data_IF_297341652815
#
_entry.id   IF_297341652815
#
_cell.length_a   1.000
_cell.length_b   1.000
_cell.length_c   1.000
_cell.angle_alpha   90.00
_cell.angle_beta   90.00
_cell.angle_gamma   90.00
#
_symmetry.space_group_name_H-M   'P 1'
#
loop_
_entity.id
_entity.type
_entity.pdbx_description
1 polymer ?
#
# COMPACT_ATOMS: atom_id res chain seq x y z
N UNK A 1 -10.73 1.24 2.60
CA UNK A 1 -11.29 0.83 4.04
C UNK A 1 -10.60 1.25 5.18
N UNK A 2 -10.63 1.20 6.45
CA UNK A 2 -9.69 1.02 7.28
C UNK A 2 -9.34 0.18 8.54
N UNK A 3 -8.55 -1.04 8.68
CA UNK A 3 -8.89 -1.97 9.29
C UNK A 3 -8.03 -1.42 10.85
N UNK A 4 -8.39 -1.11 11.60
CA UNK A 4 -8.07 -0.95 13.02
C UNK A 4 -8.38 -1.92 14.27
N UNK A 5 -7.70 -1.66 15.49
CA UNK A 5 -7.28 -2.77 16.69
C UNK A 5 -6.92 -1.54 17.82
N UNK A 6 -8.20 -1.48 18.67
CA UNK A 6 -7.43 -0.57 20.42
C UNK A 6 -6.23 -0.73 20.22
N UNK A 7 -5.50 -0.31 21.26
CA UNK A 7 -4.08 -0.65 21.61
C UNK A 7 -4.39 -1.68 22.81
N UNK A 8 -4.02 -2.39 22.92
CA UNK A 8 -4.41 -4.13 23.89
C UNK A 8 -3.04 -4.63 24.09
N UNK A 9 -2.38 -5.55 25.08
CA UNK A 9 -1.15 -5.72 25.38
C UNK A 9 -1.31 -7.45 25.01
N UNK A 10 -2.34 -7.95 24.28
CA UNK A 10 -2.87 -8.85 23.70
C UNK A 10 -2.25 -9.38 22.12
N UNK A 11 -1.36 -10.32 21.79
CA UNK A 11 -1.20 -10.27 20.10
C UNK A 11 -2.03 -10.42 19.67
N UNK A 12 -2.21 -9.88 18.61
CA UNK A 12 -3.38 -9.27 17.68
C UNK A 12 -2.81 -10.06 15.92
N UNK A 13 -2.96 -11.04 15.42
CA UNK A 13 -2.40 -11.07 13.80
C UNK A 13 -3.62 -11.27 13.15
N UNK A 14 -3.07 -10.33 11.79
CA UNK A 14 -3.84 -10.15 10.78
C UNK A 14 -3.07 -10.39 9.34
N UNK A 15 -4.02 -11.57 9.17
CA UNK A 15 -3.30 -11.98 7.57
C UNK A 15 -4.62 -11.18 6.21
N UNK A 16 -4.19 -10.56 5.27
CA UNK A 16 -4.71 -9.98 3.89
C UNK A 16 -4.26 -10.40 2.74
N UNK A 17 -5.01 -11.22 1.93
CA UNK A 17 -4.50 -12.09 0.82
C UNK A 17 -5.63 -11.83 -0.24
N UNK A 18 -4.95 -11.07 -1.67
CA UNK A 18 -6.03 -10.85 -2.64
C UNK A 18 -6.62 -12.10 -3.48
N UNK A 19 -7.68 -12.98 -3.09
CA UNK A 19 -7.33 -14.42 -3.48
C UNK A 19 -8.64 -14.91 -2.64
N UNK A 20 -9.31 -16.07 -3.00
CA UNK A 20 -10.19 -16.60 -2.55
C UNK A 20 -10.26 -17.17 -1.29
N UNK A 21 -11.31 -17.59 -1.16
CA UNK A 21 -11.43 -17.57 0.75
C UNK A 21 -10.37 -19.04 1.50
N UNK A 22 -9.84 -19.43 0.64
CA UNK A 22 -9.41 -20.75 1.59
C UNK A 22 -7.79 -20.74 1.56
N UNK A 23 -7.15 -18.92 0.79
CA UNK A 23 -6.03 -19.17 0.42
C UNK A 23 -5.44 -18.65 1.65
N UNK A 24 -6.01 -18.38 2.73
CA UNK A 24 -5.66 -16.75 3.45
C UNK A 24 -4.14 -17.69 4.93
N UNK A 25 -4.35 -18.67 5.15
CA UNK A 25 -3.66 -19.50 6.13
C UNK A 25 -2.13 -19.39 4.94
N UNK A 26 -1.16 -19.72 6.24
CA UNK A 26 0.39 -19.38 5.88
C UNK A 26 1.03 -20.44 4.29
N UNK A 27 0.19 -21.70 4.69
CA UNK A 27 0.32 -22.87 4.13
C UNK A 27 -0.40 -22.94 3.00
N UNK A 28 -0.47 -21.96 2.15
CA UNK A 28 -1.63 -22.04 0.72
C UNK A 28 -0.98 -22.64 -0.34
N UNK A 29 -1.78 -23.77 -1.30
CA UNK A 29 -0.88 -24.06 -2.62
C UNK A 29 -0.81 -23.29 -3.59
N UNK A 30 -1.95 -22.54 -3.29
CA UNK A 30 -1.74 -21.41 -4.80
C UNK A 30 -0.62 -20.44 -4.80
N UNK A 31 0.50 -20.08 -3.37
CA UNK A 31 1.38 -19.15 -3.45
C UNK A 31 0.89 -18.16 -3.56
N UNK A 32 -0.13 -17.63 -3.14
CA UNK A 32 -0.60 -16.46 -3.09
C UNK A 32 0.90 -15.08 -2.12
N UNK A 33 0.93 -13.95 -2.65
CA UNK A 33 1.54 -13.44 -1.84
C UNK A 33 0.45 -12.75 -0.72
N UNK A 34 1.14 -12.31 0.63
CA UNK A 34 0.70 -11.44 1.28
C UNK A 34 -0.02 -9.99 1.16
N UNK A 35 -1.20 -9.72 0.82
CA UNK A 35 -1.42 -7.88 0.80
C UNK A 35 -0.97 -7.65 1.82
N UNK A 36 -0.86 -7.90 3.18
CA UNK A 36 -1.25 -7.33 4.50
C UNK A 36 -0.53 -8.80 5.48
N UNK A 37 0.61 -8.45 6.05
CA UNK A 37 0.65 -9.67 7.48
C UNK A 37 1.09 -9.10 8.58
N UNK A 38 0.69 -8.78 9.66
CA UNK A 38 0.93 -8.10 10.59
C UNK A 38 2.24 -8.56 11.08
N UNK A 39 3.59 -7.61 11.75
CA UNK A 39 4.59 -7.44 11.70
C UNK A 39 4.60 -8.60 12.89
N UNK A 40 5.85 -9.48 13.34
CA UNK A 40 6.10 -10.40 14.47
C UNK A 40 6.01 -9.68 15.72
N UNK A 41 5.44 -8.48 15.86
CA UNK A 41 5.24 -7.82 17.46
C UNK A 41 3.64 -8.17 18.03
N UNK A 42 4.00 -7.20 18.86
CA UNK A 42 2.16 -7.84 19.88
C UNK A 42 1.22 -6.53 19.28
N UNK A 43 1.85 -5.96 18.88
CA UNK A 43 1.02 -4.29 18.62
C UNK A 43 1.00 -4.39 17.29
N UNK A 44 -0.46 -4.30 17.12
CA UNK A 44 -1.18 -4.41 15.50
C UNK A 44 -1.99 -2.73 15.66
N UNK A 45 -1.15 -1.58 14.94
CA UNK A 45 -1.84 -0.09 15.10
C UNK A 45 -3.14 0.03 14.25
N UNK A 46 -3.18 -1.63 13.29
CA UNK A 46 -4.22 -1.14 12.02
C UNK A 46 -2.96 -1.11 10.65
N UNK A 47 -4.40 -0.84 9.85
CA UNK A 47 -3.87 -0.99 7.87
C UNK A 47 -4.76 0.25 7.23
N UNK A 48 -4.28 0.48 6.30
CA UNK A 48 -5.70 0.67 5.11
C UNK A 48 -5.40 -0.03 4.14
N UNK A 49 -6.25 -0.07 3.60
CA UNK A 49 -7.06 -0.72 2.58
C UNK A 49 -7.28 -0.15 1.01
N UNK A 50 -6.73 -0.01 0.12
CA UNK A 50 -7.13 0.35 -1.01
C UNK A 50 -7.27 -0.37 -2.52
N UNK A 51 -8.52 -1.05 -2.13
CA UNK A 51 -8.52 -2.00 -3.11
C UNK A 51 -10.44 -1.68 -3.97
N UNK A 52 -10.47 -2.18 -5.18
CA UNK A 52 -11.22 -2.14 -6.10
C UNK A 52 -11.58 -3.04 -6.56
N UNK A 53 -10.93 -4.28 -5.91
CA UNK A 53 -10.72 -5.73 -6.15
C UNK A 53 -12.52 -5.98 -5.87
N UNK A 54 -12.90 -7.27 -6.21
CA UNK A 54 -13.95 -7.47 -6.10
C UNK A 54 -14.03 -8.50 -4.36
N UNK A 55 -13.13 -8.94 -4.72
CA UNK A 55 -13.23 -10.07 -4.17
C UNK A 55 -11.36 -9.80 -2.83
N UNK A 56 -11.64 -9.75 -1.70
CA UNK A 56 -10.58 -9.66 -0.63
C UNK A 56 -10.82 -10.90 0.63
N UNK A 57 -10.07 -11.69 0.73
CA UNK A 57 -9.62 -12.76 2.40
C UNK A 57 -8.98 -12.15 3.39
N UNK A 58 -9.73 -11.89 4.44
CA UNK A 58 -8.89 -11.95 5.84
C UNK A 58 -9.09 -13.21 6.71
N UNK A 59 -8.07 -13.31 7.21
CA UNK A 59 -7.84 -14.57 8.37
C UNK A 59 -7.23 -13.39 9.75
N UNK A 60 -8.06 -13.34 10.90
CA UNK A 60 -7.62 -12.36 11.81
C UNK A 60 -8.18 -13.65 12.81
N UNK A 61 -6.59 -13.69 13.40
CA UNK A 61 -6.02 -14.36 14.47
C UNK A 61 -6.23 -13.68 16.15
N UNK A 62 -7.15 -13.57 16.80
CA UNK A 62 -7.21 -12.93 17.44
C UNK A 62 -8.53 -12.75 19.21
N UNK A 63 -7.79 -12.74 19.82
CA UNK A 63 -8.70 -12.79 21.30
C UNK A 63 -9.24 -11.39 21.25
N UNK A 64 -8.90 -9.84 20.77
CA UNK A 64 -9.65 -8.36 20.92
C UNK A 64 -10.13 -8.00 19.64
N UNK A 65 -11.55 -7.34 19.53
CA UNK A 65 -12.11 -6.77 18.40
C UNK A 65 -11.14 -6.34 17.89
N UNK A 66 -11.79 -6.23 16.22
CA UNK A 66 -11.15 -5.34 15.55
C UNK A 66 -12.42 -4.31 15.07
N UNK A 67 -11.84 -3.52 14.76
CA UNK A 67 -12.97 -2.20 14.09
C UNK A 67 -12.67 -2.07 12.43
N UNK A 68 -13.53 -2.23 11.86
CA UNK A 68 -13.63 -2.07 10.17
C UNK A 68 -14.30 -0.90 9.35
N UNK A 69 -13.37 0.24 9.56
CA UNK A 69 -14.45 1.44 8.86
C UNK A 69 -14.40 1.52 7.59
N UNK A 70 -15.54 1.06 6.82
CA UNK A 70 -15.57 1.24 5.56
C UNK A 70 -15.91 2.83 5.36
N UNK A 71 -14.73 3.70 4.64
CA UNK A 71 -14.91 4.90 4.89
C UNK A 71 -15.77 5.67 3.49
N UNK A 72 -16.60 5.87 3.12
CA UNK A 72 -17.29 6.54 2.10
C UNK A 72 -16.98 8.15 1.71
N UNK A 73 -15.83 8.21 2.43
CA UNK A 73 -15.74 9.50 2.76
C UNK A 73 -14.54 10.30 2.48
N UNK A 74 -13.60 9.00 2.06
CA UNK A 74 -12.20 9.34 1.73
C UNK A 74 -12.59 9.89 0.23
N UNK A 75 -12.14 11.53 0.20
CA UNK A 75 -12.26 11.37 -1.61
C UNK A 75 -11.26 10.58 -2.38
N UNK A 76 -11.91 10.03 -3.45
CA UNK A 76 -11.73 8.78 -4.43
C UNK A 76 -10.06 9.62 -4.74
N UNK A 77 -9.50 9.17 -4.14
CA UNK A 77 -7.32 9.95 -4.70
C UNK A 77 -6.67 10.49 -2.78
N UNK A 78 -7.30 10.57 -2.01
CA UNK A 78 -6.26 10.76 -0.60
C UNK A 78 -6.36 9.17 0.14
N UNK A 79 -5.06 9.57 0.93
CA UNK A 79 -4.73 7.81 1.60
C UNK A 79 -3.67 8.43 2.80
N UNK A 80 -3.55 8.27 4.00
CA UNK A 80 -2.78 8.53 5.12
C UNK A 80 -1.77 7.94 5.22
N UNK A 81 -0.67 8.55 4.28
CA UNK A 81 0.81 7.67 4.15
C UNK A 81 1.69 7.27 5.08
N UNK A 82 0.92 7.77 6.75
CA UNK A 82 1.18 7.42 8.49
C UNK A 82 1.53 5.99 8.22
N UNK A 83 0.29 5.49 7.36
CA UNK A 83 -0.26 4.26 8.36
C UNK A 83 0.42 3.50 7.23
N UNK A 84 0.60 1.68 7.90
CA UNK A 84 0.67 0.89 6.80
C UNK A 84 -0.29 0.18 5.77
N UNK A 85 -0.03 -0.04 4.17
CA UNK A 85 -1.10 -0.44 4.18
C UNK A 85 -0.73 -1.08 2.35
N UNK A 86 -1.62 -1.23 1.43
CA UNK A 86 -1.26 -1.95 0.25
C UNK A 86 -2.17 -1.30 -0.53
N UNK A 87 -2.00 -1.16 -2.08
CA UNK A 87 -2.75 -0.70 -3.03
C UNK A 87 -2.61 -1.97 -3.95
N UNK A 88 -3.52 -1.93 -5.10
CA UNK A 88 -3.96 -2.43 -6.11
C UNK A 88 -4.64 -2.17 -7.45
N UNK A 89 -4.28 -2.74 -8.28
CA UNK A 89 -5.14 -2.22 -9.48
C UNK A 89 -6.74 -2.83 -9.41
N UNK A 90 -7.25 -2.18 -10.44
CA UNK A 90 -8.71 -2.19 -10.12
C UNK A 90 -9.29 -3.91 -11.20
N UNK A 91 -9.63 -4.53 -10.72
CA UNK A 91 -9.96 -6.24 -11.17
C UNK A 91 -9.83 -7.12 -10.53
N UNK A 92 -9.76 -8.55 -10.71
CA UNK A 92 -9.56 -9.49 -10.35
C UNK A 92 -8.42 -9.87 -9.54
N UNK A 93 -7.95 -9.89 -8.73
CA UNK A 93 -6.69 -10.78 -8.46
C UNK A 93 -6.68 -11.80 -7.94
N UNK A 94 -5.86 -12.66 -8.37
CA UNK A 94 -5.87 -14.28 -8.00
C UNK A 94 -4.37 -14.53 -7.85
N UNK A 95 -4.42 -16.21 -7.65
CA UNK A 95 -2.96 -16.68 -7.42
C UNK A 95 -2.58 -17.74 -8.38
N UNK A 96 -1.42 -18.35 -8.34
CA UNK A 96 -1.04 -19.10 -9.81
C UNK A 96 -0.62 -18.13 -10.91
N UNK A 97 1.01 -18.53 -10.88
CA UNK A 97 2.19 -18.35 -11.91
C UNK A 97 1.26 -18.06 -13.46
N UNK A 98 0.95 -16.68 -13.89
CA UNK A 98 0.79 -16.96 -15.11
C UNK A 98 1.01 -17.51 -15.87
N UNK A 99 1.34 -17.61 -16.92
CA UNK A 99 1.66 -18.46 -18.26
C UNK A 99 2.92 -17.65 -18.70
N UNK A 100 3.44 -16.36 -17.78
CA UNK A 100 4.11 -15.89 -18.66
C UNK A 100 4.98 -15.33 -17.28
N UNK A 101 4.62 -16.15 -16.34
CA UNK A 101 5.86 -15.93 -15.05
C UNK A 101 4.98 -14.91 -14.07
N UNK A 102 5.66 -14.08 -12.84
CA UNK A 102 4.87 -13.41 -11.87
C UNK A 102 4.38 -14.15 -10.89
N UNK A 103 4.08 -12.78 -9.64
CA UNK A 103 3.61 -13.82 -8.44
C UNK A 103 1.73 -13.56 -8.25
N UNK A 104 1.19 -13.15 -8.95
CA UNK A 104 0.04 -12.70 -8.87
C UNK A 104 -1.01 -12.89 -10.93
N UNK A 105 -1.96 -13.33 -10.28
CA UNK A 105 -2.84 -13.44 -11.66
C UNK A 105 -3.52 -12.37 -11.20
N UNK A 106 -3.65 -11.45 -12.31
CA UNK A 106 -4.68 -10.45 -12.64
C UNK A 106 -5.81 -10.41 -13.76
N UNK A 107 -6.91 -9.91 -13.88
CA UNK A 107 -7.50 -9.63 -14.88
C UNK A 107 -8.26 -8.73 -14.34
N UNK A 108 -7.77 -7.47 -15.50
CA UNK A 108 -8.51 -6.23 -15.73
C UNK A 108 -10.05 -6.57 -16.11
N UNK A 109 -10.98 -5.50 -15.50
CA UNK A 109 -12.30 -5.78 -16.03
C UNK A 109 -12.73 -5.21 -17.48
N UNK A 110 -11.46 -4.99 -17.88
CA UNK A 110 -11.52 -4.49 -19.40
C UNK A 110 -11.81 -3.23 -20.29
N UNK A 111 -12.15 -1.91 -19.21
CA UNK A 111 -12.92 -0.40 -19.59
C UNK A 111 -12.42 0.49 -18.51
N UNK A 112 -11.46 0.74 -18.76
CA UNK A 112 -10.80 2.46 -18.01
C UNK A 112 -10.00 2.58 -19.33
N UNK A 113 -10.53 3.97 -20.30
CA UNK A 113 -9.95 4.95 -21.03
C UNK A 113 -9.26 5.84 -20.24
N UNK A 114 -9.47 6.11 -18.68
CA UNK A 114 -8.60 6.99 -17.73
C UNK A 114 -7.65 6.13 -16.63
N UNK A 115 -6.71 6.07 -16.89
CA UNK A 115 -5.66 5.74 -16.07
C UNK A 115 -6.32 6.06 -14.62
N UNK A 116 -6.48 4.88 -13.86
CA UNK A 116 -6.66 5.07 -12.63
C UNK A 116 -5.61 6.28 -11.40
N UNK A 117 -5.36 7.07 -11.23
CA UNK A 117 -4.68 7.79 -10.63
C UNK A 117 -5.33 7.89 -9.24
N UNK A 118 -4.17 7.13 -8.56
CA UNK A 118 -4.30 7.22 -6.64
C UNK A 118 -3.41 8.00 -5.82
N UNK A 119 -3.66 8.97 -4.87
CA UNK A 119 -2.31 9.44 -4.44
C UNK A 119 -2.54 8.99 -3.03
N UNK A 120 -1.20 8.76 -2.50
CA UNK A 120 -0.86 8.80 -1.25
C UNK A 120 -0.99 10.02 -0.61
N UNK A 121 -1.99 10.67 -0.18
CA UNK A 121 -1.83 11.96 0.81
C UNK A 121 -1.81 11.82 1.90
N UNK A 122 -0.88 12.52 2.59
CA UNK A 122 -1.00 13.22 4.12
C UNK A 122 -1.96 14.05 3.89
N UNK A 123 -3.65 14.13 4.84
CA UNK A 123 -4.91 14.50 4.45
C UNK A 123 -4.13 16.16 5.37
N UNK A 124 -3.71 15.63 6.85
CA UNK A 124 -3.89 17.03 7.95
C UNK A 124 -2.82 17.49 8.51
N UNK A 125 -1.67 16.86 8.24
CA UNK A 125 -0.32 17.25 9.04
C UNK A 125 0.89 17.76 8.10
N UNK A 126 1.87 18.74 9.07
CA UNK A 126 2.74 19.28 7.86
C UNK A 126 4.32 18.56 8.83
N UNK A 127 3.85 17.16 8.74
CA UNK A 127 5.19 16.27 9.21
C UNK A 127 5.34 15.53 7.38
N UNK A 128 6.74 15.23 7.40
CA UNK A 128 7.64 14.11 6.66
C UNK A 128 7.49 13.14 6.58
N UNK A 129 7.76 12.24 6.09
CA UNK A 129 7.87 10.28 6.25
C UNK A 129 9.12 9.83 5.68
N UNK A 130 9.64 9.08 5.93
CA UNK A 130 10.50 8.17 5.08
C UNK A 130 9.38 7.10 5.21
N UNK A 131 9.11 6.51 3.70
CA UNK A 131 8.82 5.62 3.23
C UNK A 131 9.35 4.29 2.28
N UNK A 132 9.18 3.07 2.61
CA UNK A 132 9.33 2.13 1.84
C UNK A 132 8.31 1.92 1.13
N UNK A 133 8.40 1.32 0.31
CA UNK A 133 7.16 0.49 -1.47
C UNK A 133 8.02 -0.89 -1.29
N UNK A 134 7.37 -1.60 -1.36
CA UNK A 134 7.55 -3.31 -1.64
C UNK A 134 6.56 -3.07 -2.82
N UNK A 135 6.87 -3.88 -4.08
CA UNK A 135 6.08 -3.67 -5.64
C UNK A 135 6.32 -4.69 -6.13
N UNK A 136 5.08 -5.63 -6.34
CA UNK A 136 5.05 -7.08 -6.74
C UNK A 136 4.67 -6.57 -8.15
N UNK A 137 5.35 -6.20 -9.30
CA UNK A 137 4.75 -5.89 -10.83
C UNK A 137 4.62 -7.50 -10.97
N UNK A 138 3.68 -7.44 -11.97
CA UNK A 138 3.57 -8.27 -13.53
C UNK A 138 3.15 -7.28 -14.43
N UNK A 139 4.07 -6.90 -15.22
CA UNK A 139 3.72 -5.94 -16.89
C UNK A 139 4.85 -6.68 -17.63
N UNK A 140 4.30 -6.24 -19.21
CA UNK A 140 4.75 -6.33 -19.83
C UNK A 140 5.36 -5.25 -20.74
N UNK A 141 5.99 -5.45 -21.53
CA UNK A 141 7.05 -4.71 -22.01
C UNK A 141 6.94 -2.93 -22.41
N UNK A 142 5.55 -2.83 -22.64
CA UNK A 142 4.54 -1.64 -22.52
C UNK A 142 3.94 -1.44 -21.97
N UNK A 143 3.95 -1.85 -20.59
CA UNK A 143 3.13 -1.26 -19.29
C UNK A 143 4.05 -0.89 -18.36
N UNK A 144 3.37 -0.31 -17.33
CA UNK A 144 3.93 0.17 -16.30
C UNK A 144 3.13 1.01 -15.14
N UNK A 145 4.06 0.60 -13.49
CA UNK A 145 3.43 1.81 -12.72
C UNK A 145 4.23 2.56 -12.47
N UNK A 146 3.74 4.44 -12.70
CA UNK A 146 4.60 4.94 -12.20
C UNK A 146 4.03 5.67 -11.09
N UNK A 147 5.34 6.02 -10.46
CA UNK A 147 4.62 7.15 -9.18
C UNK A 147 6.28 8.17 -9.09
N UNK A 148 5.54 9.37 -8.30
CA UNK A 148 5.94 10.98 -8.20
C UNK A 148 6.12 11.29 -7.43
N UNK A 149 6.53 11.97 -6.86
CA UNK A 149 6.42 12.84 -5.57
C UNK A 149 6.07 14.39 -6.29
N UNK A 150 5.36 15.39 -6.56
CA UNK A 150 5.00 16.76 -7.03
C UNK A 150 6.62 17.05 -7.51
N UNK A 151 7.69 17.37 -5.86
CA UNK A 151 8.30 18.00 -6.75
C UNK A 151 9.70 17.06 -7.52
N UNK A 152 9.01 16.09 -7.99
CA UNK A 152 9.85 15.08 -8.83
C UNK A 152 9.05 14.59 -10.46
N UNK A 153 7.99 15.70 -10.17
CA UNK A 153 6.53 14.93 -11.78
C UNK A 153 7.51 14.84 -13.17
N UNK A 154 8.30 15.75 -13.20
CA UNK A 154 9.31 15.41 -14.32
C UNK A 154 10.40 14.38 -14.25
N UNK A 155 10.66 13.34 -13.49
CA UNK A 155 11.21 12.37 -13.34
C UNK A 155 10.91 11.44 -12.20
N UNK A 156 9.37 10.96 -12.79
CA UNK A 156 8.62 9.35 -11.91
C UNK A 156 9.34 8.20 -12.34
N UNK A 157 9.42 7.56 -11.35
CA UNK A 157 9.83 6.63 -10.74
C UNK A 157 9.14 5.03 -11.76
N UNK A 158 9.68 4.34 -12.61
CA UNK A 158 9.10 3.97 -13.56
C UNK A 158 9.52 2.13 -12.88
N UNK A 159 7.90 1.39 -12.82
CA UNK A 159 7.94 -0.23 -12.46
C UNK A 159 7.63 -0.92 -13.40
N UNK A 160 8.76 -1.91 -13.78
CA UNK A 160 7.86 -2.62 -14.91
C UNK A 160 8.76 -4.04 -14.62
N UNK A 161 8.32 -4.91 -15.56
CA UNK A 161 8.62 -6.67 -15.45
C UNK A 161 7.88 -6.82 -14.09
N UNK A 162 8.62 -8.20 -13.84
CA UNK A 162 7.94 -9.27 -13.22
C UNK A 162 8.32 -9.46 -11.79
N UNK A 163 9.51 -8.90 -11.83
CA UNK A 163 10.28 -8.69 -10.70
C UNK A 163 9.91 -8.08 -9.02
N UNK A 164 10.27 -8.20 -8.23
CA UNK A 164 9.78 -7.50 -6.74
C UNK A 164 10.53 -6.73 -6.93
N UNK A 165 10.35 -5.21 -6.62
CA UNK A 165 11.17 -4.02 -6.98
C UNK A 165 10.84 -3.36 -5.23
N UNK A 166 11.94 -2.70 -4.73
CA UNK A 166 11.79 -2.02 -3.30
C UNK A 166 12.49 -0.71 -3.74
N UNK A 167 11.93 -0.01 -3.43
CA UNK A 167 11.87 1.85 -2.81
C UNK A 167 11.79 2.37 -1.49
N UNK A 168 12.63 3.44 -1.22
CA UNK A 168 12.86 4.05 -0.32
C UNK A 168 12.65 5.58 -0.55
N UNK A 169 11.61 6.44 -0.37
CA UNK A 169 11.33 7.77 0.11
C UNK A 169 12.01 8.48 1.28
N UNK A 170 12.94 9.71 1.40
CA UNK A 170 13.09 10.30 2.51
C UNK A 170 12.52 11.68 2.73
N UNK A 171 11.76 11.89 3.58
CA UNK A 171 11.44 13.35 3.75
C UNK A 171 10.08 13.67 2.90
N UNK A 172 9.04 13.02 2.45
CA UNK A 172 7.79 13.32 1.70
C UNK A 172 7.08 13.14 2.57
N UNK A 173 6.15 13.94 1.34
CA UNK A 173 4.56 14.17 2.12
C UNK A 173 3.57 13.37 1.51
N UNK A 174 3.84 12.88 0.10
CA UNK A 174 2.86 12.19 -0.92
C UNK A 174 3.34 11.86 -1.97
N UNK A 175 2.79 10.43 -2.36
CA UNK A 175 3.22 9.76 -3.33
C UNK A 175 2.22 9.83 -4.49
N UNK A 176 2.14 10.13 -5.57
CA UNK A 176 1.27 9.68 -6.74
C UNK A 176 1.26 8.77 -7.45
N UNK A 177 0.50 7.65 -7.77
CA UNK A 177 0.59 6.67 -8.45
C UNK A 177 -0.40 6.46 -9.83
N UNK A 178 0.27 5.90 -10.65
CA UNK A 178 -0.44 6.62 -12.21
C UNK A 178 0.25 4.76 -12.68
N UNK A 179 -1.01 4.31 -13.18
CA UNK A 179 -0.60 3.10 -14.15
C UNK A 179 -1.50 3.24 -15.42
N UNK A 180 -1.25 3.11 -16.35
CA UNK A 180 -2.06 2.81 -17.49
C UNK A 180 -1.72 1.84 -18.81
N UNK A 181 -3.19 1.76 -19.22
CA UNK A 181 -3.55 1.05 -20.23
C UNK A 181 -3.02 -1.10 -19.53
N UNK A 182 -3.43 -1.06 -18.40
CA UNK A 182 -3.40 -2.87 -17.77
C UNK A 182 -4.50 -3.90 -18.87
N UNK A 183 -4.15 -5.12 -19.33
CA UNK A 183 -4.96 -5.82 -19.60
C UNK A 183 -4.53 -7.35 -19.83
N UNK A 184 -5.17 -7.80 -19.42
CA UNK A 184 -5.23 -9.18 -19.56
C UNK A 184 -4.79 -9.95 -18.10
N UNK A 185 -3.35 -10.30 -18.32
CA UNK A 185 -2.73 -10.66 -16.79
C UNK A 185 -2.07 -9.77 -16.06
N UNK A 186 -2.24 -8.25 -16.19
CA UNK A 186 -1.01 -7.55 -15.73
C UNK A 186 -1.87 -6.69 -14.27
N UNK A 187 -0.65 -6.63 -13.66
CA UNK A 187 -1.20 -6.10 -12.58
C UNK A 187 0.02 -5.90 -11.51
N UNK A 188 -0.83 -5.03 -10.16
CA UNK A 188 0.64 -4.94 -9.49
C UNK A 188 0.45 -5.45 -7.94
N UNK A 189 1.28 -5.71 -7.00
CA UNK A 189 0.74 -5.01 -5.17
C UNK A 189 1.80 -4.07 -5.06
N UNK A 190 1.52 -3.02 -4.26
CA UNK A 190 2.06 -2.42 -3.53
C UNK A 190 2.02 -2.29 -2.27
N UNK A 191 3.18 -2.46 -1.63
CA UNK A 191 2.70 -2.47 0.28
C UNK A 191 3.66 -1.35 0.55
N UNK A 192 3.19 -0.95 1.60
CA UNK A 192 4.07 0.69 1.53
C UNK A 192 3.89 0.41 3.24
N UNK A 193 4.86 0.94 3.85
CA UNK A 193 5.28 1.53 5.21
C UNK A 193 5.63 2.92 5.28
N UNK A 194 5.36 3.23 6.66
CA UNK A 194 6.36 5.02 6.60
C UNK A 194 6.71 5.07 8.24
N UNK A 195 7.82 5.53 8.47
CA UNK A 195 8.03 6.59 9.65
C UNK A 195 8.13 8.06 9.76
N UNK A 196 7.02 8.50 11.01
CA UNK A 196 6.88 10.13 10.58
C UNK A 196 8.62 10.59 11.35
N UNK A 197 8.78 12.13 10.64
CA UNK A 197 10.34 12.39 10.53
C UNK A 197 9.84 13.72 11.79
N UNK A 198 10.62 13.42 12.97
CA UNK A 198 10.25 14.35 13.80
C UNK A 198 10.54 15.98 13.19
N UNK A 199 9.74 16.97 13.67
CA UNK A 199 9.90 18.47 13.26
C UNK A 199 10.89 18.70 14.08
N UNK A 200 11.56 19.19 14.02
CA UNK A 200 13.23 19.67 14.28
C UNK A 200 13.10 21.27 14.82
N UNK A 201 12.42 21.05 16.00
CA UNK A 201 11.93 22.37 16.68
C UNK A 201 13.31 23.33 16.82
N UNK A 202 13.72 24.15 15.63
CA UNK A 202 14.95 25.21 15.83
C UNK A 202 13.99 26.16 16.85
N UNK A 203 14.40 26.18 18.32
CA UNK A 203 14.02 27.23 19.37
C UNK A 203 15.09 27.86 18.77
N UNK A 204 14.25 29.58 19.37
CA UNK A 204 15.03 30.72 18.87
C UNK A 204 16.25 30.83 19.90
N UNK A 205 17.09 30.50 20.01
CA UNK A 205 18.56 31.02 21.04
C UNK A 205 18.29 32.66 20.98
N UNK A 206 18.07 32.75 22.35
CA UNK A 206 17.74 34.57 22.35
C UNK A 206 19.11 34.50 23.47
N UNK A 207 20.33 34.99 22.56
CA UNK A 207 21.27 35.09 23.43
C UNK A 207 21.22 36.50 23.84
N UNK A 208 20.40 36.88 25.03
CA UNK A 208 20.98 37.72 26.39
C UNK A 208 22.13 38.05 26.75
N UNK A 209 22.81 38.82 25.95
CA UNK A 209 24.45 39.29 26.04
C UNK A 209 24.00 40.59 27.29
N UNK A 210 24.12 40.25 28.57
CA UNK A 210 24.24 41.50 29.90
C UNK A 210 25.67 41.96 29.78
N UNK A 211 25.99 43.00 29.40
CA UNK A 211 26.71 44.34 29.86
C UNK A 211 26.81 44.85 31.20
#
# INVERSE_FOLDING_TARGET
MQVTSPETAQRNSITARLAGFDNVLDENEDGCPYAYKTPDSPNFPGFFLSVTTPLLSFAIEQPAGIQIQTTQLLSLGSRDIGSAGFITPDGWNGCKKPKTGGIQSFRSTGSVYNPPTFTILQPENDSYYNVSLEVLPHFTAKRNLTFSELSSLDNPTIVTGIDQQNFEFYGIRYLDFEYKNMEGCQGFLVRHSSIVLPKTSLAPTTTTTTT
#
